data_IF_798231327060
#
_entry.id   IF_798231327060
#
_cell.length_a   1.000
_cell.length_b   1.000
_cell.length_c   1.000
_cell.angle_alpha   90.00
_cell.angle_beta   90.00
_cell.angle_gamma   90.00
#
_symmetry.space_group_name_H-M   'P 1'
#
loop_
_entity.id
_entity.type
_entity.pdbx_description
1 polymer ?
#
# COMPACT_ATOMS: atom_id res chain seq x y z
N UNK A 1 -20.27 9.95 13.83
CA UNK A 1 -19.21 8.84 13.00
C UNK A 1 -18.41 8.12 14.22
N UNK A 2 -18.83 6.77 14.54
CA UNK A 2 -17.98 6.33 15.54
C UNK A 2 -16.39 5.72 15.07
N UNK A 3 -16.17 6.21 15.97
CA UNK A 3 -14.20 5.77 15.65
C UNK A 3 -13.92 4.90 16.69
N UNK A 4 -13.81 3.68 16.16
CA UNK A 4 -13.34 1.94 16.60
C UNK A 4 -12.38 2.15 17.41
N UNK A 5 -12.09 1.59 18.68
CA UNK A 5 -10.78 1.86 19.01
C UNK A 5 -9.87 0.59 18.15
N UNK A 6 -8.52 0.60 18.28
CA UNK A 6 -7.29 0.30 17.61
C UNK A 6 -8.04 -1.28 17.58
N UNK A 7 -8.07 -1.78 18.56
CA UNK A 7 -8.83 -3.34 18.84
C UNK A 7 -9.81 -3.67 17.96
N UNK A 8 -10.78 -2.84 17.94
CA UNK A 8 -12.21 -3.18 17.18
C UNK A 8 -12.15 -3.13 15.83
N UNK A 9 -11.28 -2.01 15.20
CA UNK A 9 -10.91 -1.99 13.99
C UNK A 9 -10.59 -3.31 13.44
N UNK A 10 -9.53 -3.75 14.14
CA UNK A 10 -8.79 -5.26 13.60
C UNK A 10 -9.60 -6.45 13.37
N UNK A 11 -10.56 -6.40 14.62
CA UNK A 11 -11.43 -7.15 14.68
C UNK A 11 -12.70 -7.33 13.38
N UNK A 12 -13.00 -6.21 13.14
CA UNK A 12 -14.21 -5.43 12.29
C UNK A 12 -13.26 -5.91 10.86
N UNK A 13 -12.13 -5.92 10.74
CA UNK A 13 -11.60 -6.37 9.82
C UNK A 13 -11.10 -7.52 9.01
N UNK A 14 -11.08 -8.36 9.89
CA UNK A 14 -10.89 -9.59 10.02
C UNK A 14 -11.74 -10.69 9.88
N UNK A 15 -13.12 -9.61 10.44
CA UNK A 15 -14.71 -10.39 10.29
C UNK A 15 -14.70 -10.60 8.76
N UNK A 16 -14.51 -9.18 7.93
CA UNK A 16 -15.18 -8.84 6.38
C UNK A 16 -14.28 -9.97 5.87
N UNK A 17 -12.45 -10.27 6.17
CA UNK A 17 -11.81 -11.07 5.31
C UNK A 17 -12.49 -12.70 5.44
N UNK A 18 -13.07 -13.37 6.33
CA UNK A 18 -13.25 -14.41 6.93
C UNK A 18 -14.79 -14.37 5.83
N UNK A 19 -15.95 -13.33 5.97
CA UNK A 19 -17.07 -13.34 5.13
C UNK A 19 -16.75 -13.07 3.77
N UNK A 20 -15.63 -12.72 3.14
CA UNK A 20 -15.02 -12.45 2.03
C UNK A 20 -14.43 -13.86 1.16
N UNK A 21 -14.55 -15.00 2.25
CA UNK A 21 -13.76 -16.47 1.77
C UNK A 21 -12.18 -16.08 2.04
N UNK A 22 -11.40 -15.20 2.63
CA UNK A 22 -10.01 -14.93 2.59
C UNK A 22 -9.38 -15.97 4.43
N UNK A 23 -8.74 -16.98 3.80
CA UNK A 23 -8.81 -17.86 5.01
C UNK A 23 -6.91 -17.72 5.15
N UNK A 24 -6.41 -18.57 5.97
CA UNK A 24 -5.19 -18.79 6.14
C UNK A 24 -4.04 -19.80 4.86
N UNK A 25 -4.92 -19.96 3.94
CA UNK A 25 -4.74 -20.89 3.10
C UNK A 25 -5.08 -19.97 1.44
N UNK A 26 -5.47 -19.43 1.71
CA UNK A 26 -5.66 -17.97 0.62
C UNK A 26 -4.29 -17.86 -0.14
N UNK A 27 -3.49 -17.92 -0.33
CA UNK A 27 -2.64 -17.30 -1.05
C UNK A 27 -2.98 -15.88 -1.82
N UNK A 28 -2.39 -14.72 -0.93
CA UNK A 28 -2.83 -13.47 -0.97
C UNK A 28 -2.71 -13.43 -2.72
N UNK A 29 -3.52 -13.77 -3.55
CA UNK A 29 -3.35 -13.20 -4.75
C UNK A 29 -3.35 -11.80 -5.09
N UNK A 30 -1.72 -11.79 -5.16
CA UNK A 30 -1.45 -9.92 -5.70
C UNK A 30 -2.50 -10.27 -7.45
N UNK A 31 -3.55 -9.55 -7.26
CA UNK A 31 -4.37 -9.30 -8.65
C UNK A 31 -3.33 -8.13 -8.92
N UNK A 32 -2.56 -8.31 -10.16
CA UNK A 32 -2.29 -7.62 -10.60
C UNK A 32 -2.88 -6.93 -11.52
N UNK A 33 -2.78 -5.83 -11.66
CA UNK A 33 -3.52 -5.12 -12.76
C UNK A 33 -2.46 -4.58 -13.75
N UNK A 34 -3.53 -4.23 -15.32
CA UNK A 34 -3.08 -4.14 -16.58
C UNK A 34 -2.34 -2.83 -16.00
N UNK A 35 -1.60 -2.58 -17.91
CA UNK A 35 -0.52 -1.81 -17.90
C UNK A 35 -1.31 -0.25 -17.96
N UNK A 36 -2.63 -0.36 -18.95
CA UNK A 36 -3.36 0.98 -18.88
C UNK A 36 -3.87 0.95 -17.92
N UNK A 37 -4.53 0.54 -16.94
CA UNK A 37 -5.31 0.83 -15.57
C UNK A 37 -4.14 1.41 -15.03
N UNK A 38 -2.79 0.98 -14.83
CA UNK A 38 -1.88 1.18 -13.87
C UNK A 38 -1.25 2.40 -14.39
N UNK A 39 -0.82 2.95 -15.72
CA UNK A 39 -0.64 4.17 -16.24
C UNK A 39 -1.71 5.41 -15.83
N UNK A 40 -3.21 4.94 -15.58
CA UNK A 40 -4.01 6.02 -15.43
C UNK A 40 -4.16 6.53 -14.16
N UNK A 41 -3.83 4.93 -13.60
CA UNK A 41 -3.88 5.67 -11.51
C UNK A 41 -2.69 6.31 -11.05
N UNK A 42 -1.47 6.47 -12.08
CA UNK A 42 -0.38 6.99 -12.10
C UNK A 42 -0.26 8.25 -12.11
N UNK A 43 -1.39 8.94 -13.54
CA UNK A 43 -1.02 9.99 -13.94
C UNK A 43 -2.31 10.63 -13.45
N UNK A 44 -3.71 10.46 -12.96
CA UNK A 44 -4.40 10.49 -11.82
C UNK A 44 -3.45 10.95 -10.12
N UNK A 45 -2.22 10.13 -10.13
CA UNK A 45 -1.49 10.69 -8.92
C UNK A 45 -0.01 11.56 -9.16
N UNK A 46 -0.23 12.03 -10.23
CA UNK A 46 1.04 12.40 -10.56
C UNK A 46 2.07 13.38 -9.31
N UNK A 47 0.92 14.50 -8.95
CA UNK A 47 1.27 15.31 -7.64
C UNK A 47 1.96 14.63 -6.46
N UNK A 48 1.18 13.53 -6.21
CA UNK A 48 1.82 12.51 -5.53
C UNK A 48 2.72 11.70 -5.31
N UNK A 49 2.47 11.37 -6.42
CA UNK A 49 4.11 11.02 -6.89
C UNK A 49 5.55 11.79 -6.79
N UNK A 50 4.85 12.69 -7.54
CA UNK A 50 6.18 13.86 -6.89
C UNK A 50 6.83 14.00 -5.46
N UNK A 51 5.53 14.69 -4.79
CA UNK A 51 5.85 14.67 -3.47
C UNK A 51 6.64 13.43 -2.93
N UNK A 52 5.98 12.21 -3.21
CA UNK A 52 6.59 10.96 -2.41
C UNK A 52 8.01 10.61 -3.35
N UNK A 53 8.43 10.99 -4.20
CA UNK A 53 10.01 11.35 -4.54
C UNK A 53 10.98 12.20 -3.76
N UNK A 54 10.24 13.42 -3.35
CA UNK A 54 10.82 14.50 -3.01
C UNK A 54 11.09 13.54 -1.26
N UNK A 55 10.01 13.13 -0.84
CA UNK A 55 9.91 12.26 0.69
C UNK A 55 11.43 11.06 0.46
N UNK A 56 11.01 10.70 -0.67
CA UNK A 56 12.01 9.10 -0.68
C UNK A 56 13.53 9.96 -0.54
N UNK A 57 14.01 10.80 -1.00
CA UNK A 57 15.11 11.02 -0.50
C UNK A 57 15.52 10.94 1.07
N UNK A 58 14.87 11.50 1.59
CA UNK A 58 14.86 12.18 2.86
C UNK A 58 14.41 10.45 4.31
N UNK A 59 14.26 9.58 2.96
CA UNK A 59 13.91 8.12 3.93
C UNK A 59 14.25 7.23 2.85
N UNK A 60 15.92 7.61 2.25
CA UNK A 60 16.52 6.24 1.57
C UNK A 60 17.63 6.09 3.24
N UNK A 61 18.03 6.81 3.40
CA UNK A 61 18.74 6.33 4.32
C UNK A 61 18.25 6.10 5.82
N UNK A 62 17.14 5.87 6.17
CA UNK A 62 16.47 5.05 6.72
C UNK A 62 16.31 3.93 6.32
N UNK A 63 15.60 3.47 5.04
CA UNK A 63 15.36 2.83 4.36
C UNK A 63 16.79 1.81 4.72
N UNK A 64 18.04 1.91 4.06
CA UNK A 64 19.23 1.59 4.00
C UNK A 64 19.39 0.72 5.38
N UNK A 65 19.63 1.50 6.55
CA UNK A 65 19.39 0.68 7.75
C UNK A 65 18.98 0.06 8.16
N UNK A 66 17.27 0.15 8.24
CA UNK A 66 16.27 -0.36 8.88
C UNK A 66 15.55 -1.53 8.22
N UNK A 67 16.16 -1.48 6.85
CA UNK A 67 15.33 -2.56 5.70
C UNK A 67 13.48 -2.12 5.83
N UNK A 68 13.67 -0.36 5.64
CA UNK A 68 12.06 -0.03 5.66
C UNK A 68 11.68 0.09 4.14
N UNK A 69 10.61 -0.37 3.39
CA UNK A 69 9.86 -0.08 2.27
C UNK A 69 8.60 1.39 2.61
N UNK A 70 8.79 2.61 1.67
CA UNK A 70 7.89 3.57 1.43
C UNK A 70 7.52 3.18 0.50
N UNK A 71 6.09 3.26 0.51
CA UNK A 71 5.04 2.98 -0.64
C UNK A 71 4.27 3.50 -0.69
N UNK A 72 3.88 4.17 -2.27
CA UNK A 72 2.75 4.99 -2.55
C UNK A 72 1.54 4.46 -2.89
N UNK A 73 0.69 3.42 -2.10
CA UNK A 73 -0.84 3.37 -2.54
C UNK A 73 -1.72 4.30 -2.73
N UNK A 74 -2.64 3.92 -3.60
CA UNK A 74 -4.13 4.81 -4.09
C UNK A 74 -5.21 4.37 -3.13
N UNK A 75 -5.98 4.88 -3.46
CA UNK A 75 -7.57 4.79 -2.48
C UNK A 75 -8.38 3.49 -2.72
N UNK A 76 -7.57 3.10 -3.87
CA UNK A 76 -8.35 1.67 -3.92
C UNK A 76 -7.16 0.34 -3.68
N UNK A 77 -6.32 0.95 -3.43
CA UNK A 77 -4.78 -0.21 -2.75
C UNK A 77 -4.25 -1.01 -3.69
N UNK A 78 -4.25 0.18 -5.09
CA UNK A 78 -3.25 0.03 -6.28
C UNK A 78 -1.90 0.27 -5.73
N UNK A 79 -0.75 -0.16 -5.75
CA UNK A 79 0.71 -0.17 -5.38
C UNK A 79 1.12 1.06 -6.58
N UNK A 80 1.26 2.08 -6.23
CA UNK A 80 1.69 3.03 -7.43
C UNK A 80 3.24 3.57 -7.83
N UNK A 81 3.65 3.16 -6.46
CA UNK A 81 5.45 3.14 -6.37
C UNK A 81 5.94 3.10 -4.99
N UNK A 82 7.55 2.12 -5.33
CA UNK A 82 7.84 2.07 -4.31
C UNK A 82 9.41 2.73 -3.83
N UNK A 83 9.93 2.97 -2.88
CA UNK A 83 11.32 3.51 -2.60
C UNK A 83 11.91 2.09 -3.12
N UNK A 84 13.61 1.88 -3.04
CA UNK A 84 14.33 1.38 -3.00
C UNK A 84 14.90 0.68 -1.70
N UNK A 85 14.72 -0.60 -1.18
CA UNK A 85 14.84 -0.97 0.12
C UNK A 85 16.69 -1.28 0.05
N UNK A 86 17.16 -1.08 0.92
CA UNK A 86 18.83 -1.82 1.25
C UNK A 86 19.09 -3.06 1.04
N UNK A 87 19.92 -3.43 0.23
CA UNK A 87 20.47 -5.08 -0.53
C UNK A 87 21.03 -5.28 0.74
#
# INVERSE_FOLDING_TARGET
MMTLQPVDEIFASWRRCMSSGVDNTTSVINAGINEEVFQTALNESKLLGTIFGDLGCDFDDLSINNNLAMLLVNSEGVLLKKNAVGS
#
